data_IF_326264274928
#
_entry.id   IF_326264274928
#
_cell.length_a   1.000
_cell.length_b   1.000
_cell.length_c   1.000
_cell.angle_alpha   90.00
_cell.angle_beta   90.00
_cell.angle_gamma   90.00
#
_symmetry.space_group_name_H-M   'P 1'
#
loop_
_entity.id
_entity.type
_entity.pdbx_description
1 polymer ?
#
# COMPACT_ATOMS: atom_id res chain seq x y z
N UNK A 1 -18.19 17.18 5.81
CA UNK A 1 -16.43 17.40 5.31
C UNK A 1 -16.76 15.45 4.68
N UNK A 2 -16.22 14.86 4.07
CA UNK A 2 -15.54 14.03 3.50
C UNK A 2 -15.42 13.00 4.54
N UNK A 3 -15.88 11.88 4.57
CA UNK A 3 -16.18 10.79 6.12
C UNK A 3 -15.10 9.72 5.56
N UNK A 4 -14.90 9.52 4.01
CA UNK A 4 -13.70 8.59 3.66
C UNK A 4 -12.91 9.48 2.37
N UNK A 5 -11.76 8.11 1.92
CA UNK A 5 -11.19 8.65 1.03
C UNK A 5 -10.40 7.61 0.59
N UNK A 6 -10.32 7.04 -1.00
CA UNK A 6 -9.34 5.90 -1.40
C UNK A 6 -8.37 6.26 -2.14
N UNK A 7 -7.63 5.41 -2.63
CA UNK A 7 -6.85 5.23 -3.50
C UNK A 7 -6.45 3.99 -3.97
N UNK A 8 -6.09 4.06 -5.21
CA UNK A 8 -5.63 2.90 -6.05
C UNK A 8 -4.09 3.27 -6.90
N UNK A 9 -3.13 2.31 -7.26
CA UNK A 9 -2.44 2.45 -8.31
C UNK A 9 -1.97 1.51 -8.26
N UNK A 10 -1.77 1.38 -10.06
CA UNK A 10 -1.08 0.12 -10.68
C UNK A 10 -0.03 0.47 -11.66
N UNK A 11 1.27 -0.02 -11.50
CA UNK A 11 2.33 0.38 -12.26
C UNK A 11 3.07 -0.68 -13.22
N UNK A 12 2.84 -1.02 -14.25
CA UNK A 12 4.08 -2.09 -15.33
C UNK A 12 5.55 -1.83 -15.35
N UNK A 13 5.95 -2.26 -15.19
CA UNK A 13 7.51 -2.30 -15.69
C UNK A 13 7.93 -3.42 -17.18
N UNK A 14 8.46 -2.75 -17.93
CA UNK A 14 8.74 -3.27 -19.08
C UNK A 14 10.14 -4.04 -19.40
N UNK A 15 10.80 -3.78 -18.32
CA UNK A 15 11.99 -4.35 -17.86
C UNK A 15 12.06 -5.15 -16.75
N UNK A 16 11.88 -6.61 -17.05
CA UNK A 16 11.63 -7.52 -15.83
C UNK A 16 10.09 -7.79 -15.73
N UNK A 17 9.09 -7.48 -17.12
CA UNK A 17 8.04 -8.15 -16.50
C UNK A 17 6.88 -7.92 -15.56
N UNK A 18 7.23 -6.98 -14.38
CA UNK A 18 6.68 -7.17 -13.29
C UNK A 18 5.48 -5.88 -13.25
N UNK A 19 4.81 -6.20 -12.23
CA UNK A 19 3.64 -5.44 -11.88
C UNK A 19 3.49 -4.82 -10.79
N UNK A 20 3.60 -3.66 -10.01
CA UNK A 20 3.21 -3.69 -8.78
C UNK A 20 2.11 -2.83 -8.78
N UNK A 21 0.78 -3.08 -7.86
CA UNK A 21 -0.38 -3.11 -7.32
C UNK A 21 -0.41 -2.19 -5.79
N UNK A 22 -1.40 -1.61 -5.80
CA UNK A 22 -1.46 -0.94 -4.44
C UNK A 22 -2.84 -0.10 -4.11
N UNK A 23 -3.57 -0.39 -3.21
CA UNK A 23 -4.74 -0.11 -2.89
C UNK A 23 -4.68 0.84 -1.11
N UNK A 24 -5.19 2.21 -1.29
CA UNK A 24 -5.30 2.87 0.36
C UNK A 24 -6.53 3.05 0.45
N UNK A 25 -7.05 3.27 1.92
CA UNK A 25 -8.74 3.51 2.31
C UNK A 25 -8.43 4.07 3.48
N UNK A 26 -9.03 4.83 3.90
CA UNK A 26 -9.29 5.84 4.69
C UNK A 26 -10.92 6.10 5.12
N UNK A 27 -11.66 5.54 6.14
CA UNK A 27 -12.85 5.70 6.36
C UNK A 27 -12.72 6.49 7.87
N UNK A 28 -13.48 7.39 8.35
CA UNK A 28 -13.44 8.29 9.83
C UNK A 28 -15.26 7.73 10.04
N UNK A 29 -15.87 7.08 11.11
CA UNK A 29 -16.66 6.81 11.76
C UNK A 29 -17.39 8.09 12.47
N UNK A 30 -16.62 8.70 13.11
CA UNK A 30 -16.81 9.91 13.85
C UNK A 30 -15.78 11.62 14.36
N UNK A 31 -15.76 11.85 14.72
CA UNK A 31 -14.72 13.21 14.87
C UNK A 31 -13.41 12.36 15.80
N UNK A 32 -13.89 11.08 16.93
CA UNK A 32 -13.19 10.51 17.48
C UNK A 32 -13.06 9.08 17.12
N UNK A 33 -12.96 8.71 15.81
CA UNK A 33 -12.63 7.28 15.55
C UNK A 33 -12.70 7.61 14.27
N UNK A 34 -11.35 6.96 13.42
CA UNK A 34 -11.02 7.01 12.25
C UNK A 34 -9.84 5.35 12.25
N UNK A 35 -10.05 5.00 10.49
CA UNK A 35 -8.97 4.12 10.16
C UNK A 35 -8.91 3.96 9.00
N UNK A 36 -7.45 4.00 8.74
CA UNK A 36 -6.59 3.64 7.47
C UNK A 36 -6.24 2.66 7.75
N UNK A 37 -6.06 2.42 6.40
CA UNK A 37 -5.41 0.83 5.91
C UNK A 37 -4.92 0.93 4.61
N UNK A 38 -3.53 0.29 4.05
CA UNK A 38 -2.92 0.01 3.07
C UNK A 38 -2.25 -1.07 2.59
N UNK A 39 -2.58 -1.71 1.27
CA UNK A 39 -2.28 -2.91 0.68
C UNK A 39 -1.28 -2.47 -0.36
N UNK A 40 -0.25 -3.41 -0.66
CA UNK A 40 0.60 -3.11 -1.71
C UNK A 40 1.04 -4.87 -2.11
N UNK A 41 1.34 -4.77 -3.66
CA UNK A 41 1.24 -6.07 -4.00
C UNK A 41 2.14 -5.45 -5.32
N UNK A 42 3.65 -6.50 -4.87
CA UNK A 42 4.42 -6.59 -5.95
C UNK A 42 4.81 -7.65 -6.64
N UNK A 43 4.86 -7.83 -7.86
CA UNK A 43 4.87 -8.95 -8.60
C UNK A 43 6.05 -8.40 -9.70
N UNK A 44 7.36 -9.34 -9.17
CA UNK A 44 8.24 -9.00 -10.59
C UNK A 44 9.18 -10.23 -10.72
N UNK A 45 9.07 -10.96 -12.21
CA UNK A 45 9.81 -12.00 -13.10
C UNK A 45 11.38 -11.39 -12.64
N UNK A 46 12.23 -12.34 -12.85
CA UNK A 46 13.54 -12.63 -12.98
C UNK A 46 13.86 -11.09 -14.01
N UNK A 47 14.77 -10.12 -13.59
CA UNK A 47 14.88 -9.10 -13.95
C UNK A 47 15.60 -9.52 -15.15
N UNK A 48 15.79 -8.67 -16.28
CA UNK A 48 17.36 -8.65 -17.56
C UNK A 48 18.35 -7.83 -16.67
N UNK A 49 19.98 -8.07 -16.59
CA UNK A 49 20.53 -7.12 -16.83
C UNK A 49 21.17 -6.20 -17.98
N UNK A 50 22.18 -5.60 -17.50
CA UNK A 50 22.04 -4.70 -18.70
C UNK A 50 22.89 -5.18 -19.81
N UNK A 51 23.33 -6.55 -19.81
CA UNK A 51 24.14 -7.37 -20.84
C UNK A 51 23.06 -7.99 -21.85
N UNK A 52 21.30 -7.81 -21.21
CA UNK A 52 20.50 -8.56 -21.98
C UNK A 52 20.50 -10.10 -21.32
N UNK A 53 20.88 -10.80 -20.05
CA UNK A 53 20.55 -11.83 -19.47
C UNK A 53 19.93 -12.03 -18.72
N UNK A 54 18.64 -13.05 -18.39
CA UNK A 54 17.88 -13.21 -17.48
C UNK A 54 18.80 -13.89 -16.15
N UNK A 55 18.23 -12.39 -15.14
CA UNK A 55 19.17 -13.26 -13.47
C UNK A 55 18.50 -14.38 -12.63
N UNK A 56 18.43 -15.09 -13.18
CA UNK A 56 17.26 -16.53 -12.66
C UNK A 56 17.58 -16.17 -10.82
N UNK A 57 16.48 -16.19 -10.29
CA UNK A 57 16.35 -16.41 -9.12
C UNK A 57 16.05 -15.07 -8.27
N UNK A 58 15.99 -13.64 -8.88
CA UNK A 58 15.88 -12.32 -8.54
C UNK A 58 14.06 -11.88 -8.55
N UNK A 59 13.63 -12.84 -9.27
CA UNK A 59 11.97 -12.98 -8.96
C UNK A 59 11.71 -12.55 -7.44
N UNK A 60 10.32 -11.47 -7.05
CA UNK A 60 10.38 -11.66 -5.82
C UNK A 60 8.57 -11.35 -5.82
N UNK A 61 7.73 -12.40 -5.01
CA UNK A 61 6.47 -11.54 -4.57
C UNK A 61 6.25 -11.11 -2.98
N UNK A 62 5.95 -9.98 -2.99
CA UNK A 62 5.77 -8.68 -1.95
C UNK A 62 4.51 -8.43 -2.02
N UNK A 63 3.70 -9.48 -0.57
CA UNK A 63 2.34 -8.34 -0.22
C UNK A 63 3.01 -7.79 1.34
N UNK A 64 2.20 -6.77 0.99
CA UNK A 64 2.78 -5.74 2.65
C UNK A 64 1.65 -5.29 2.54
N UNK A 65 0.86 -4.72 3.67
CA UNK A 65 0.03 -4.03 4.24
C UNK A 65 0.12 -3.33 5.44
N UNK A 66 -0.62 -2.32 6.02
CA UNK A 66 -0.43 -1.62 6.97
C UNK A 66 -2.18 -1.09 7.66
N UNK A 67 -2.40 -1.61 8.70
CA UNK A 67 -3.59 -1.04 9.41
C UNK A 67 -3.29 -0.23 10.43
N UNK A 68 -4.03 0.98 10.44
CA UNK A 68 -3.64 1.95 11.41
C UNK A 68 -5.69 2.17 11.87
N UNK A 69 -5.45 2.75 13.18
CA UNK A 69 -6.66 2.76 13.91
C UNK A 69 -6.18 4.22 14.77
N UNK A 70 -7.09 5.46 14.64
CA UNK A 70 -6.68 6.00 15.60
C UNK A 70 -8.27 6.13 16.13
N UNK A 71 -8.51 6.16 17.55
CA UNK A 71 -9.22 6.23 18.56
C UNK A 71 -8.98 7.96 19.42
N UNK A 72 -9.45 8.64 19.51
CA UNK A 72 -9.73 9.85 20.41
C UNK A 72 -10.97 10.23 21.38
N UNK A 73 -10.77 9.06 22.56
CA UNK A 73 -11.91 9.36 23.80
C UNK A 73 -11.90 11.09 24.03
N UNK A 74 -13.30 11.64 24.15
CA UNK A 74 -12.44 12.91 24.62
C UNK A 74 -13.31 13.39 26.27
N UNK A 75 -12.37 14.45 26.45
CA UNK A 75 -13.05 15.32 27.43
C UNK A 75 -11.98 15.01 28.83
N UNK A 76 -10.64 14.49 28.86
CA UNK A 76 -9.84 14.63 30.25
C UNK A 76 -8.50 15.29 30.06
N UNK A 77 -7.99 16.14 29.03
CA UNK A 77 -6.85 16.58 29.01
C UNK A 77 -7.16 18.08 29.76
N UNK A 78 -8.09 19.14 30.38
CA UNK A 78 -7.97 20.10 30.46
C UNK A 78 -7.63 20.14 31.90
N UNK A 79 -7.16 20.07 32.94
CA UNK A 79 -6.75 20.79 34.24
C UNK A 79 -5.79 21.31 34.84
#
# INVERSE_FOLDING_TARGET
GETWAASATGRYESNGEGWTTSAAGAYRFSENWDVLGNIVYRDYDDYKDGGGDTVDGTGFDVLSGLLKTTIRPSENSEL
#
